data_IF_215494240360
#
_entry.id   IF_215494240360
#
_cell.length_a   1.000
_cell.length_b   1.000
_cell.length_c   1.000
_cell.angle_alpha   90.00
_cell.angle_beta   90.00
_cell.angle_gamma   90.00
#
_symmetry.space_group_name_H-M   'P 1'
#
loop_
_entity.id
_entity.type
_entity.pdbx_description
1 polymer ?
#
# COMPACT_ATOMS: atom_id res chain seq x y z
N UNK A 1 13.38 3.35 9.04
CA UNK A 1 13.48 4.66 7.41
C UNK A 1 15.00 4.04 6.70
N UNK A 2 15.80 4.39 7.39
CA UNK A 2 17.36 4.20 6.68
C UNK A 2 17.57 3.18 6.20
N UNK A 3 17.30 1.98 6.83
CA UNK A 3 16.98 0.52 5.67
C UNK A 3 15.39 -0.21 5.27
N UNK A 4 14.77 0.69 5.26
CA UNK A 4 13.60 0.17 4.50
C UNK A 4 13.68 0.38 2.86
N UNK A 5 13.04 -0.60 2.30
CA UNK A 5 12.91 -0.86 0.98
C UNK A 5 11.49 -0.75 0.60
N UNK A 6 11.11 -1.09 -0.79
CA UNK A 6 9.66 -1.00 -1.59
C UNK A 6 9.34 -2.54 -1.22
N UNK A 7 7.64 -2.95 -0.84
CA UNK A 7 7.79 -4.07 -0.80
C UNK A 7 7.87 -4.45 0.98
N UNK A 8 8.64 -4.24 1.58
CA UNK A 8 8.72 -4.48 2.64
C UNK A 8 8.15 -4.04 3.64
N UNK A 9 8.14 -4.93 4.90
CA UNK A 9 6.82 -4.70 5.89
C UNK A 9 7.92 -5.00 7.35
N UNK A 10 7.29 -4.17 8.43
CA UNK A 10 7.20 -4.25 9.83
C UNK A 10 6.40 -5.00 10.66
N UNK A 11 6.58 -5.62 11.61
CA UNK A 11 5.65 -6.44 13.04
C UNK A 11 5.92 -5.69 14.19
N UNK A 12 4.14 -5.62 14.00
CA UNK A 12 3.74 -4.19 15.45
C UNK A 12 3.59 -4.97 16.67
N UNK A 13 3.72 -4.63 17.64
CA UNK A 13 3.52 -5.35 18.67
C UNK A 13 2.45 -4.03 19.07
N UNK A 14 1.32 -4.60 19.68
CA UNK A 14 0.10 -3.83 19.74
C UNK A 14 -0.36 -3.58 21.30
N UNK A 15 -0.09 -4.68 22.25
CA UNK A 15 -0.21 -4.28 23.65
C UNK A 15 1.31 -5.41 24.38
N UNK A 16 0.82 -5.06 25.59
CA UNK A 16 2.07 -5.32 27.13
C UNK A 16 1.26 -6.68 27.25
N UNK A 17 0.46 -6.88 27.28
CA UNK A 17 -0.11 -7.71 27.79
C UNK A 17 0.04 -9.35 26.93
N UNK A 18 -0.74 -10.34 27.67
CA UNK A 18 -0.26 -11.85 27.00
C UNK A 18 -1.94 -12.06 26.12
N UNK A 19 -2.30 -10.98 25.82
CA UNK A 19 -3.14 -10.60 24.40
C UNK A 19 -3.85 -9.63 23.95
N UNK A 20 -3.66 -9.61 22.83
CA UNK A 20 -3.41 -10.12 21.77
C UNK A 20 -1.54 -10.49 21.60
N UNK A 21 -1.23 -11.69 21.69
CA UNK A 21 0.14 -11.81 22.15
C UNK A 21 1.18 -12.01 20.65
N UNK A 22 0.11 -12.33 19.31
CA UNK A 22 1.40 -12.20 17.95
C UNK A 22 1.28 -10.51 17.96
N UNK A 23 2.55 -10.24 16.63
CA UNK A 23 2.56 -9.25 16.17
C UNK A 23 1.90 -9.21 14.95
N UNK A 24 1.77 -7.53 14.35
CA UNK A 24 0.95 -7.43 13.48
C UNK A 24 1.65 -6.89 12.41
N UNK A 25 1.77 -7.98 11.01
CA UNK A 25 2.47 -7.10 10.21
C UNK A 25 2.13 -6.38 9.37
N UNK A 26 2.89 -5.52 9.06
CA UNK A 26 2.02 -4.39 8.03
C UNK A 26 3.11 -3.71 7.00
N UNK A 27 2.27 -3.72 6.11
CA UNK A 27 3.39 -3.31 4.95
C UNK A 27 4.12 -1.68 4.88
N UNK A 28 4.99 -1.43 4.56
CA UNK A 28 4.93 -0.03 4.95
C UNK A 28 4.62 0.61 3.52
N UNK A 29 3.47 1.75 3.68
CA UNK A 29 2.77 2.43 2.54
C UNK A 29 4.12 3.74 2.23
N UNK A 30 5.05 3.72 2.87
CA UNK A 30 6.42 5.05 2.87
C UNK A 30 7.07 4.64 3.71
N UNK A 31 8.41 5.75 3.33
CA UNK A 31 9.01 6.30 4.72
C UNK A 31 10.19 7.09 3.98
N UNK A 32 10.18 8.13 4.80
CA UNK A 32 11.44 9.35 4.48
C UNK A 32 12.55 9.17 5.31
N UNK A 33 13.96 8.85 4.66
CA UNK A 33 15.32 8.89 5.14
C UNK A 33 15.13 10.05 6.12
N UNK A 34 15.31 11.29 5.64
CA UNK A 34 15.59 12.35 6.32
C UNK A 34 14.87 12.94 7.32
N UNK A 35 13.88 12.41 7.13
CA UNK A 35 12.64 12.33 8.35
C UNK A 35 12.68 11.32 9.43
N UNK A 36 13.42 10.50 8.88
CA UNK A 36 13.78 8.87 10.22
C UNK A 36 11.97 8.17 9.97
N UNK A 37 11.39 8.37 9.23
CA UNK A 37 9.76 8.23 9.42
C UNK A 37 9.71 7.23 8.36
N UNK A 38 8.48 6.01 8.97
CA UNK A 38 8.06 5.09 8.31
C UNK A 38 6.17 5.56 8.46
N UNK A 39 5.98 5.05 6.91
CA UNK A 39 4.12 5.39 6.33
C UNK A 39 3.71 3.78 6.98
N UNK A 40 2.71 3.83 7.96
CA UNK A 40 1.52 2.41 8.11
C UNK A 40 0.40 2.49 7.67
N UNK A 41 0.18 1.75 6.44
CA UNK A 41 -1.71 1.66 6.33
C UNK A 41 -2.10 0.30 6.96
N UNK A 42 -3.01 0.47 7.26
CA UNK A 42 -3.65 -0.56 7.65
C UNK A 42 -5.68 -0.87 7.99
N UNK A 43 -6.03 -1.96 8.21
CA UNK A 43 -7.54 -2.06 8.34
C UNK A 43 -7.48 -2.35 9.53
N UNK A 44 -8.48 -1.87 10.23
CA UNK A 44 -9.46 -2.31 11.81
C UNK A 44 -10.14 -3.31 11.33
N UNK A 45 -9.81 -4.88 11.31
CA UNK A 45 -10.50 -5.96 11.37
C UNK A 45 -10.37 -7.44 12.54
N UNK A 46 -9.65 -6.41 13.52
CA UNK A 46 -9.82 -7.41 14.67
C UNK A 46 -9.26 -7.11 16.21
N UNK A 47 -9.30 -7.22 17.14
CA UNK A 47 -8.95 -6.81 18.33
C UNK A 47 -7.50 -6.13 18.46
N UNK A 48 -6.62 -7.12 17.62
CA UNK A 48 -5.47 -6.05 17.44
C UNK A 48 -4.79 -5.01 16.70
N UNK A 49 -5.68 -4.69 15.42
CA UNK A 49 -5.35 -3.28 14.53
C UNK A 49 -6.42 -2.39 15.55
N UNK A 50 -7.41 -2.77 15.89
CA UNK A 50 -8.70 -2.07 17.23
C UNK A 50 -7.71 -1.20 18.24
N UNK A 51 -6.82 -1.91 18.39
CA UNK A 51 -5.97 -1.41 19.64
C UNK A 51 -4.94 -0.42 19.40
N UNK A 52 -4.65 -0.72 18.18
CA UNK A 52 -4.01 0.62 17.78
C UNK A 52 -4.32 1.74 16.77
N UNK A 53 -6.12 1.96 16.46
CA UNK A 53 -6.55 3.31 16.92
C UNK A 53 -7.28 4.09 17.70
N UNK A 54 -6.43 4.07 19.39
CA UNK A 54 -6.52 4.58 19.84
C UNK A 54 -4.79 5.45 20.53
N UNK A 55 -4.05 4.94 19.42
CA UNK A 55 -2.84 6.06 19.53
C UNK A 55 -2.76 7.38 18.95
N UNK A 56 -1.98 7.96 20.01
CA UNK A 56 -2.27 9.44 19.63
C UNK A 56 -0.71 9.40 19.28
N UNK A 57 0.10 11.16 19.11
CA UNK A 57 1.54 11.29 18.45
C UNK A 57 1.71 11.35 20.12
N UNK A 58 3.08 10.99 20.27
CA UNK A 58 3.91 10.41 21.17
C UNK A 58 3.65 9.30 21.87
N UNK A 59 2.77 8.53 21.44
CA UNK A 59 2.79 6.93 21.75
C UNK A 59 4.06 6.44 21.11
N UNK A 60 4.87 4.96 22.03
CA UNK A 60 5.59 4.38 21.62
C UNK A 60 4.81 2.88 21.17
N UNK A 61 5.48 2.60 20.14
CA UNK A 61 5.41 1.37 19.45
C UNK A 61 6.64 1.14 19.21
N UNK A 62 6.14 -0.84 19.29
CA UNK A 62 7.64 -1.70 19.79
C UNK A 62 7.24 -2.52 18.07
N UNK A 63 8.23 -2.04 16.96
CA UNK A 63 8.00 -2.45 15.56
C UNK A 63 9.65 -2.83 15.28
N UNK A 64 9.04 -4.50 15.04
CA UNK A 64 10.42 -5.39 14.45
C UNK A 64 10.48 -4.94 12.86
N UNK A 65 11.29 -4.83 12.12
CA UNK A 65 11.60 -4.53 11.02
C UNK A 65 12.78 -3.50 10.37
N UNK A 66 13.08 -3.65 9.17
CA UNK A 66 12.14 -4.14 7.79
C UNK A 66 12.64 -5.12 7.71
N UNK A 67 11.41 -6.54 7.51
CA UNK A 67 11.40 -7.80 7.19
C UNK A 67 10.86 -8.07 5.77
N UNK A 68 10.79 -9.17 5.29
CA UNK A 68 10.73 -9.66 3.76
C UNK A 68 11.40 -9.18 2.94
N UNK A 69 11.27 -9.61 1.51
CA UNK A 69 12.23 -9.36 0.77
C UNK A 69 11.79 -7.98 -0.15
N UNK A 70 13.01 -7.23 -0.37
CA UNK A 70 11.86 -5.87 -1.35
C UNK A 70 11.34 -6.54 -2.52
N UNK A 71 10.64 -5.99 -3.12
CA UNK A 71 10.22 -5.86 -4.19
C UNK A 71 11.08 -5.16 -5.54
N UNK A 72 11.15 -6.13 -6.79
CA UNK A 72 11.96 -5.81 -7.23
C UNK A 72 11.53 -4.69 -8.64
N UNK A 73 12.27 -3.45 -8.55
CA UNK A 73 11.39 -2.89 -9.23
C UNK A 73 11.91 -2.51 -10.98
N UNK A 74 10.89 -1.95 -11.73
CA UNK A 74 11.67 -1.88 -13.18
C UNK A 74 10.70 -0.49 -13.89
N UNK A 75 11.45 -0.17 -15.22
CA UNK A 75 10.62 0.55 -16.21
C UNK A 75 8.98 -0.26 -16.55
N UNK A 76 8.13 0.83 -16.34
CA UNK A 76 6.79 0.62 -17.31
C UNK A 76 6.42 -0.47 -16.63
N UNK A 77 6.12 -0.20 -15.07
CA UNK A 77 5.29 -0.95 -14.25
C UNK A 77 4.10 -1.45 -14.32
N UNK A 78 3.16 -1.83 -13.59
CA UNK A 78 1.44 -1.94 -13.83
C UNK A 78 1.47 -2.97 -12.56
N UNK A 79 1.41 -1.82 -11.68
CA UNK A 79 1.13 -1.98 -10.01
C UNK A 79 -0.58 -2.10 -10.21
N UNK A 80 -0.94 -3.66 -9.06
CA UNK A 80 -1.90 -3.96 -8.87
C UNK A 80 -2.26 -4.04 -7.34
N UNK A 81 -3.53 -2.81 -6.79
CA UNK A 81 -3.90 -3.47 -5.64
C UNK A 81 -5.38 -3.19 -5.07
N UNK A 82 -5.66 -3.50 -3.87
CA UNK A 82 -7.15 -4.06 -3.70
C UNK A 82 -7.71 -3.93 -1.92
N UNK A 83 -7.78 -3.03 -1.84
CA UNK A 83 -8.19 -2.81 0.07
C UNK A 83 -7.46 -2.64 0.59
N UNK A 84 -6.27 -3.43 1.65
CA UNK A 84 -5.33 -3.01 2.18
C UNK A 84 -4.39 -3.19 1.47
N UNK A 85 -4.25 -3.74 0.20
CA UNK A 85 -2.94 -4.38 -0.57
C UNK A 85 -2.68 -2.83 -1.64
N UNK A 86 -3.35 -1.72 -1.14
CA UNK A 86 -3.09 -0.45 -1.73
C UNK A 86 -1.65 0.01 -0.90
N UNK A 87 -1.42 0.08 0.49
CA UNK A 87 0.15 0.20 1.19
C UNK A 87 1.18 -0.05 0.05
N UNK A 88 1.52 -1.02 -0.14
CA UNK A 88 2.76 -1.79 -1.07
C UNK A 88 2.70 -1.17 -2.65
N UNK A 89 1.52 -0.97 -2.66
CA UNK A 89 1.64 0.12 -4.24
C UNK A 89 1.67 1.37 -4.52
N UNK A 90 0.96 2.05 -2.96
CA UNK A 90 1.93 3.20 -2.59
C UNK A 90 3.10 3.54 -2.32
N UNK A 91 3.88 2.79 -1.11
CA UNK A 91 5.08 2.69 -1.31
C UNK A 91 5.98 2.84 -2.62
N UNK A 92 5.80 1.63 -3.49
CA UNK A 92 6.63 1.61 -4.98
C UNK A 92 6.14 2.99 -5.46
N UNK A 93 5.30 3.56 -5.82
CA UNK A 93 4.33 4.82 -6.46
C UNK A 93 5.17 6.01 -6.01
N UNK A 94 5.01 6.03 -4.38
CA UNK A 94 5.96 7.31 -3.71
C UNK A 94 7.75 7.35 -4.15
N UNK A 95 8.39 6.49 -4.40
CA UNK A 95 9.52 5.58 -4.57
C UNK A 95 10.25 5.96 -5.30
N UNK A 96 9.48 5.84 -6.28
CA UNK A 96 10.23 5.30 -8.32
C UNK A 96 11.43 6.42 -8.34
N UNK A 97 11.92 5.24 -8.94
CA UNK A 97 13.81 6.10 -9.07
C UNK A 97 13.85 6.89 -10.59
N UNK A 98 14.74 7.63 -10.62
CA UNK A 98 15.02 8.04 -11.90
C UNK A 98 14.87 6.82 -13.05
N UNK A 99 13.71 6.87 -14.40
CA UNK A 99 13.98 6.13 -15.43
C UNK A 99 13.04 4.54 -15.13
N UNK A 100 12.16 4.81 -13.80
CA UNK A 100 11.35 3.83 -13.49
C UNK A 100 10.09 4.95 -13.84
N UNK A 101 9.14 4.50 -14.26
CA UNK A 101 7.63 4.61 -14.79
C UNK A 101 7.01 3.55 -14.01
N UNK A 102 5.01 3.81 -13.91
CA UNK A 102 4.60 3.12 -13.15
C UNK A 102 2.96 3.45 -13.53
N UNK A 103 2.21 2.78 -13.87
CA UNK A 103 0.38 2.70 -13.55
C UNK A 103 0.18 2.00 -12.61
N UNK A 104 -0.89 2.45 -12.06
CA UNK A 104 -1.85 1.49 -10.92
C UNK A 104 -3.04 1.39 -11.16
N UNK A 105 -3.76 -0.09 -10.73
CA UNK A 105 -4.68 -0.12 -10.39
C UNK A 105 -5.41 -0.31 -9.58
N UNK A 106 -6.07 0.28 -8.76
CA UNK A 106 -7.02 0.65 -7.64
C UNK A 106 -8.23 -0.15 -7.47
N UNK A 107 -8.76 -1.24 -6.74
CA UNK A 107 -10.11 -1.94 -7.28
C UNK A 107 -10.11 -1.97 -5.56
N UNK A 108 -11.89 -1.62 -5.74
CA UNK A 108 -12.05 -1.09 -4.32
C UNK A 108 -13.98 -1.84 -4.74
N UNK A 109 -14.80 -2.39 -3.00
CA UNK A 109 -16.14 -3.08 -3.09
C UNK A 109 -16.92 -1.69 -4.15
N UNK A 110 -16.78 -0.11 -3.94
CA UNK A 110 -18.03 0.90 -4.12
C UNK A 110 -17.05 1.88 -3.80
N UNK A 111 -17.93 2.83 -4.55
CA UNK A 111 -17.35 4.17 -4.20
C UNK A 111 -16.93 4.77 -2.68
N UNK A 112 -17.92 4.60 -1.63
CA UNK A 112 -17.62 5.24 -0.54
C UNK A 112 -16.08 4.39 0.21
N UNK A 113 -15.37 3.25 -0.65
CA UNK A 113 -14.14 2.87 -0.25
C UNK A 113 -12.67 3.51 -1.31
N UNK A 114 -13.27 4.44 -2.39
CA UNK A 114 -12.52 5.06 -3.06
C UNK A 114 -11.73 5.93 -2.71
N UNK A 115 -11.62 6.71 -1.38
CA UNK A 115 -11.29 7.68 -0.33
C UNK A 115 -9.23 7.40 -0.79
N UNK A 116 -9.29 6.04 -0.62
CA UNK A 116 -7.70 5.67 -0.45
C UNK A 116 -6.96 5.74 -1.41
N UNK A 117 -7.82 6.16 -2.88
CA UNK A 117 -6.90 6.37 -4.48
C UNK A 117 -6.48 7.93 -4.26
N UNK A 118 -7.09 8.71 -3.50
CA UNK A 118 -6.49 10.25 -2.35
C UNK A 118 -4.56 9.90 -2.58
N UNK A 119 -4.35 9.15 -1.83
CA UNK A 119 -3.38 9.07 -0.78
C UNK A 119 -2.28 9.10 -2.47
N UNK A 120 -2.80 8.65 -3.86
CA UNK A 120 -2.05 8.73 -5.02
C UNK A 120 -1.49 9.99 -5.90
N UNK A 121 -2.45 11.27 -5.21
CA UNK A 121 -2.83 12.04 -6.13
C UNK A 121 -1.10 12.99 -5.80
N UNK A 122 -0.32 12.97 -5.33
CA UNK A 122 0.75 13.36 -4.76
C UNK A 122 2.20 12.37 -5.07
N UNK A 123 1.77 11.31 -5.82
CA UNK A 123 2.72 10.35 -6.67
C UNK A 123 2.54 10.17 -8.39
N UNK A 124 3.36 10.29 -9.25
CA UNK A 124 4.17 10.96 -10.41
C UNK A 124 3.24 9.21 -11.01
N UNK A 125 2.57 8.08 -10.90
CA UNK A 125 1.94 7.24 -11.01
C UNK A 125 -0.03 7.70 -11.73
N UNK A 126 -0.28 6.52 -12.99
CA UNK A 126 -1.45 7.27 -13.58
C UNK A 126 -2.09 6.21 -12.62
N UNK A 127 -3.76 6.49 -12.02
CA UNK A 127 -4.50 5.91 -11.12
C UNK A 127 -5.77 5.45 -12.16
N UNK A 128 -6.01 3.93 -12.28
CA UNK A 128 -6.68 3.12 -13.19
C UNK A 128 -7.81 2.84 -11.39
N UNK A 129 -9.08 3.15 -11.70
CA UNK A 129 -10.24 3.00 -10.80
C UNK A 129 -11.04 1.74 -11.07
N UNK A 130 -11.14 0.29 -9.95
CA UNK A 130 -11.90 -0.30 -10.87
C UNK A 130 -13.12 -0.66 -9.21
N UNK A 131 -14.25 -0.49 -9.43
CA UNK A 131 -14.94 -1.00 -8.46
C UNK A 131 -16.23 -1.87 -8.76
N UNK A 132 -16.62 -3.58 -7.74
CA UNK A 132 -17.20 -4.76 -7.58
C UNK A 132 -18.38 -3.86 -8.69
N UNK A 133 -19.09 -2.62 -7.85
CA UNK A 133 -20.68 -2.50 -8.63
C UNK A 133 -20.83 -1.80 -9.85
N UNK A 134 -19.39 -0.63 -9.90
CA UNK A 134 -19.70 -0.27 -10.92
C UNK A 134 -19.81 1.42 -10.98
N UNK A 135 -19.48 2.00 -9.59
CA UNK A 135 -19.94 3.22 -9.06
C UNK A 135 -19.06 4.23 -9.30
N UNK A 136 -17.76 3.87 -9.39
CA UNK A 136 -16.48 4.51 -9.76
C UNK A 136 -15.79 3.94 -10.79
N UNK A 137 -15.23 4.36 -11.49
CA UNK A 137 -14.46 4.05 -12.78
C UNK A 137 -14.88 2.44 -13.80
N UNK A 138 -13.64 1.85 -13.46
CA UNK A 138 -14.27 0.30 -14.65
C UNK A 138 -14.88 -0.75 -13.42
N UNK A 139 -16.38 -1.13 -14.23
CA UNK A 139 -17.52 -2.29 -12.95
C UNK A 139 -16.02 -3.28 -13.16
N UNK A 140 -16.27 -4.25 -12.02
CA UNK A 140 -15.23 -5.33 -11.56
C UNK A 140 -14.22 -5.20 -10.98
N UNK A 141 -13.30 -6.36 -10.67
CA UNK A 141 -12.28 -6.45 -10.20
C UNK A 141 -10.91 -5.74 -10.95
N UNK A 142 -10.00 -5.46 -10.60
CA UNK A 142 -8.75 -4.92 -11.24
C UNK A 142 -8.41 -5.54 -12.41
N UNK A 143 -8.75 -6.70 -12.48
CA UNK A 143 -8.59 -7.56 -13.68
C UNK A 143 -9.29 -7.88 -15.02
N UNK A 144 -10.51 -6.63 -14.71
CA UNK A 144 -11.49 -6.10 -15.72
C UNK A 144 -10.81 -5.39 -16.85
N UNK A 145 -10.20 -4.13 -16.11
CA UNK A 145 -9.67 -3.06 -17.05
C UNK A 145 -8.08 -3.57 -17.40
N UNK A 146 -7.82 -4.35 -16.89
CA UNK A 146 -6.34 -5.51 -17.05
C UNK A 146 -6.17 -5.52 -18.45
N UNK A 147 -6.59 -6.09 -19.48
CA UNK A 147 -6.48 -6.54 -20.85
C UNK A 147 -6.48 -5.45 -21.69
N UNK A 148 -7.56 -4.32 -21.41
CA UNK A 148 -7.33 -2.94 -22.01
C UNK A 148 -5.78 -2.53 -22.00
N UNK A 149 -5.44 -2.20 -20.59
CA UNK A 149 -3.93 -1.83 -20.23
C UNK A 149 -2.65 -2.25 -21.10
N UNK A 150 -2.94 -3.98 -20.58
CA UNK A 150 -2.26 -4.24 -21.54
C UNK A 150 -1.84 -4.22 -22.35
N UNK A 151 -2.74 -4.37 -23.62
CA UNK A 151 -3.04 -4.18 -25.03
C UNK A 151 -2.47 -2.58 -25.48
N UNK A 152 -2.73 -1.72 -24.48
CA UNK A 152 -2.66 0.03 -25.05
C UNK A 152 -1.21 0.12 -25.08
N UNK A 153 -0.32 -0.58 -23.96
CA UNK A 153 0.71 0.08 -23.42
C UNK A 153 1.99 -1.22 -23.25
N UNK A 154 3.34 -1.24 -23.32
CA UNK A 154 4.35 -2.19 -22.88
C UNK A 154 4.19 -2.07 -21.68
N UNK A 155 3.89 -2.76 -20.73
CA UNK A 155 4.61 -2.99 -19.08
C UNK A 155 5.64 -3.85 -19.36
N UNK A 156 6.67 -4.05 -18.77
CA UNK A 156 7.59 -5.11 -18.52
C UNK A 156 7.79 -5.47 -17.04
N UNK A 157 6.77 -5.60 -16.36
CA UNK A 157 6.67 -6.43 -14.65
C UNK A 157 5.25 -5.71 -14.25
N UNK A 158 4.23 -6.71 -13.82
CA UNK A 158 2.80 -6.33 -13.57
C UNK A 158 2.72 -7.10 -11.44
#
# INVERSE_FOLDING_TARGET
AAEAKVGQFCNVRVADSTAPLLRRPISYAGFDVQKGTITLLYRVVGKGTEIMTRLVPGDTLDCLGPLGEPFVTSNNMLLVGGGVGIAPMLCIASHLQNGEEAQVILGFRNESETFWADLFKDTPVEVHITTDDGSVGTKGFPTAIMPELINANTFTSV
#
